data_IF_234708279985
#
_entry.id   IF_234708279985
#
_cell.length_a   1.000
_cell.length_b   1.000
_cell.length_c   1.000
_cell.angle_alpha   90.00
_cell.angle_beta   90.00
_cell.angle_gamma   90.00
#
_symmetry.space_group_name_H-M   'P 1'
#
loop_
_entity.id
_entity.type
_entity.pdbx_description
1 polymer ?
#
# COMPACT_ATOMS: atom_id res chain seq x y z
N UNK A 1 -21.58 2.51 6.15
CA UNK A 1 -20.72 1.48 5.91
C UNK A 1 -19.73 1.94 4.88
N UNK A 2 -18.73 1.51 4.78
CA UNK A 2 -17.46 1.55 3.91
C UNK A 2 -16.10 0.24 4.31
N UNK A 3 -15.80 0.11 2.89
CA UNK A 3 -15.15 -1.19 2.80
C UNK A 3 -14.02 -0.69 1.90
N UNK A 4 -12.75 -0.85 1.99
CA UNK A 4 -11.09 -0.81 1.48
C UNK A 4 -10.26 -2.53 1.18
N UNK A 5 -9.19 -2.12 0.66
CA UNK A 5 -8.74 -3.15 0.21
C UNK A 5 -7.33 -2.29 0.53
N UNK A 6 -6.34 -3.17 1.02
CA UNK A 6 -4.58 -3.00 1.26
C UNK A 6 -4.22 -4.12 0.72
N UNK A 7 -3.28 -4.26 -0.41
CA UNK A 7 -2.11 -5.30 -0.79
C UNK A 7 -0.84 -4.65 -0.42
N UNK A 8 -0.14 -5.53 0.74
CA UNK A 8 1.56 -5.54 0.83
C UNK A 8 1.78 -6.07 0.11
N UNK A 9 2.53 -5.49 -0.98
CA UNK A 9 2.98 -5.94 -2.05
C UNK A 9 4.77 -6.41 -1.93
N UNK A 10 4.58 -8.15 -2.03
CA UNK A 10 6.17 -8.28 -2.18
C UNK A 10 6.11 -9.27 -3.73
N UNK A 11 7.55 -9.61 -3.98
CA UNK A 11 7.57 -10.40 -5.21
C UNK A 11 8.39 -11.73 -5.39
N UNK A 12 8.35 -12.25 -4.24
CA UNK A 12 8.56 -14.10 -3.91
C UNK A 12 7.92 -15.23 -3.99
N UNK A 13 8.34 -15.89 -5.27
CA UNK A 13 7.05 -17.45 -5.25
C UNK A 13 7.42 -18.37 -4.52
N UNK A 14 8.51 -18.08 -3.82
CA UNK A 14 8.75 -18.95 -2.35
C UNK A 14 8.36 -18.49 -1.13
N UNK A 15 8.23 -17.24 -0.85
CA UNK A 15 7.62 -17.21 0.53
C UNK A 15 6.43 -16.00 0.37
N UNK A 16 5.64 -16.66 1.35
CA UNK A 16 4.74 -15.04 1.67
C UNK A 16 4.85 -13.83 2.14
N UNK A 17 5.46 -13.59 0.89
CA UNK A 17 5.92 -11.99 1.14
C UNK A 17 5.20 -10.93 0.79
N UNK A 18 3.93 -11.35 0.38
CA UNK A 18 3.23 -10.51 -0.24
C UNK A 18 1.21 -10.85 0.95
N UNK A 19 0.81 -9.23 1.48
CA UNK A 19 -0.62 -9.58 2.16
C UNK A 19 -1.39 -8.54 1.44
N UNK A 20 -2.82 -9.30 1.33
CA UNK A 20 -4.20 -8.23 1.27
C UNK A 20 -5.02 -8.65 2.86
N UNK A 21 -5.62 -7.34 2.51
CA UNK A 21 -6.29 -7.07 3.67
C UNK A 21 -7.69 -6.34 3.69
N UNK A 22 -9.27 -6.53 3.73
CA UNK A 22 -10.18 -6.00 3.78
C UNK A 22 -10.70 -5.56 4.72
N UNK A 23 -10.63 -4.12 4.96
CA UNK A 23 -11.13 -3.68 6.16
C UNK A 23 -12.65 -3.15 6.09
N UNK A 24 -13.52 -3.40 6.65
CA UNK A 24 -15.09 -2.80 6.71
C UNK A 24 -15.61 -2.17 7.76
N UNK A 25 -16.09 -0.91 7.84
CA UNK A 25 -16.67 -0.50 8.85
C UNK A 25 -18.05 0.12 8.52
N UNK A 26 -18.81 0.09 10.00
CA UNK A 26 -20.23 0.94 10.57
C UNK A 26 -19.90 1.89 11.39
N UNK A 27 -21.22 2.37 12.18
CA UNK A 27 -21.12 3.42 13.03
C UNK A 27 -20.80 2.21 13.95
N UNK A 28 -21.33 0.72 14.14
CA UNK A 28 -20.94 -0.34 15.63
C UNK A 28 -20.03 -1.12 15.51
N UNK A 29 -18.91 -1.17 14.43
CA UNK A 29 -17.58 -2.05 14.31
C UNK A 29 -16.87 -2.02 13.07
N UNK A 30 -16.04 -1.89 13.17
CA UNK A 30 -14.43 -2.35 12.58
C UNK A 30 -14.23 -3.75 12.19
N UNK A 31 -14.37 -4.29 11.36
CA UNK A 31 -14.14 -5.75 10.88
C UNK A 31 -12.89 -5.67 9.91
N UNK A 32 -11.59 -7.04 9.79
CA UNK A 32 -11.32 -6.46 8.88
C UNK A 32 -10.56 -8.88 8.36
N UNK A 33 -10.52 -9.03 6.97
CA UNK A 33 -10.32 -10.51 6.89
C UNK A 33 -8.24 -10.39 6.31
N UNK A 34 -7.50 -10.65 6.68
CA UNK A 34 -6.40 -10.52 6.13
C UNK A 34 -5.97 -12.21 5.13
N UNK A 35 -4.94 -12.14 4.14
CA UNK A 35 -4.68 -13.17 3.89
C UNK A 35 -3.16 -12.98 3.04
N UNK A 36 -1.70 -13.51 3.70
CA UNK A 36 -0.75 -13.89 3.09
C UNK A 36 -0.71 -14.56 1.95
N UNK A 37 0.01 -14.29 1.04
CA UNK A 37 0.29 -15.04 0.22
C UNK A 37 1.74 -14.73 -1.03
N UNK A 38 2.13 -16.11 -1.70
CA UNK A 38 3.27 -16.29 -2.83
C UNK A 38 3.13 -15.38 -3.47
N UNK A 39 4.02 -14.78 -4.31
CA UNK A 39 3.86 -14.27 -6.05
C UNK A 39 3.85 -14.96 -6.77
N UNK A 40 2.94 -15.88 -7.01
CA UNK A 40 2.07 -17.02 -7.81
C UNK A 40 1.33 -16.61 -8.27
N UNK A 41 0.67 -16.56 -9.93
CA UNK A 41 -0.55 -16.15 -10.36
C UNK A 41 -1.86 -16.41 -9.45
N UNK A 42 -2.12 -17.75 -9.56
CA UNK A 42 -3.38 -18.64 -9.38
C UNK A 42 -3.28 -18.28 -7.67
N UNK A 43 -2.18 -17.94 -6.60
CA UNK A 43 -2.58 -17.78 -5.57
C UNK A 43 -2.77 -16.50 -4.94
N UNK A 44 -1.94 -15.49 -5.93
CA UNK A 44 -2.46 -13.97 -6.08
C UNK A 44 -4.03 -13.88 -6.11
N UNK A 45 -4.56 -14.34 -7.10
CA UNK A 45 -5.78 -14.34 -7.32
C UNK A 45 -6.98 -14.93 -6.67
N UNK A 46 -6.65 -16.17 -5.95
CA UNK A 46 -7.62 -17.05 -4.69
C UNK A 46 -7.44 -16.04 -3.71
N UNK A 47 -6.27 -15.26 -3.41
CA UNK A 47 -6.14 -14.60 -1.79
C UNK A 47 -6.54 -13.05 -2.16
N UNK A 48 -6.52 -12.46 -3.30
CA UNK A 48 -6.67 -11.02 -3.50
C UNK A 48 -8.72 -11.37 -3.40
N UNK A 49 -9.09 -12.29 -4.56
CA UNK A 49 -10.28 -12.30 -4.69
C UNK A 49 -11.44 -12.94 -3.36
N UNK A 50 -10.96 -13.88 -2.86
CA UNK A 50 -11.31 -14.68 -1.36
C UNK A 50 -11.32 -13.46 -0.18
N UNK A 51 -10.72 -12.52 0.12
CA UNK A 51 -10.72 -11.62 0.87
C UNK A 51 -11.60 -10.35 0.74
N UNK A 52 -11.25 -9.76 -0.91
CA UNK A 52 -12.37 -8.78 -1.33
C UNK A 52 -13.93 -9.31 -1.18
N UNK A 53 -14.12 -10.69 -1.72
CA UNK A 53 -15.03 -10.82 -1.43
C UNK A 53 -15.75 -10.08 -2.63
N UNK A 54 -17.37 -10.09 -2.77
CA UNK A 54 -18.30 -9.91 -3.58
C UNK A 54 -18.87 -8.48 -3.16
N UNK A 55 -17.81 -7.42 -2.04
CA UNK A 55 -18.11 -6.06 -1.31
C UNK A 55 -17.55 -5.09 -2.41
N UNK A 56 -18.65 -4.13 -2.72
CA UNK A 56 -17.86 -3.08 -3.23
C UNK A 56 -16.94 -1.88 -2.77
N UNK A 57 -15.96 -2.31 -3.19
CA UNK A 57 -14.67 -1.57 -2.03
C UNK A 57 -14.80 0.21 -2.70
N UNK A 58 -14.67 0.63 -1.82
CA UNK A 58 -14.19 2.19 -1.94
C UNK A 58 -12.92 3.04 -2.70
N UNK A 59 -11.72 2.14 -2.16
CA UNK A 59 -10.40 2.05 -2.65
C UNK A 59 -9.72 0.64 -2.46
N UNK A 60 -8.92 0.80 -3.49
CA UNK A 60 -8.22 -0.46 -3.22
C UNK A 60 -6.35 0.01 -3.22
N UNK A 61 -6.18 0.00 -2.09
CA UNK A 61 -4.62 0.48 -1.94
C UNK A 61 -3.50 -0.45 -1.89
N UNK A 62 -1.95 -0.30 -2.61
CA UNK A 62 -1.13 -0.81 -2.58
C UNK A 62 0.31 -0.71 -2.12
N UNK A 63 1.04 -1.10 -0.84
CA UNK A 63 2.53 -1.18 -0.58
C UNK A 63 3.31 -1.26 -1.99
N UNK A 64 3.21 -1.14 -2.78
CA UNK A 64 3.88 -1.25 -4.05
C UNK A 64 4.20 0.19 -5.01
N UNK A 65 5.23 0.61 -5.95
CA UNK A 65 4.69 1.44 -7.00
C UNK A 65 4.49 1.63 -8.38
N UNK A 66 3.61 2.43 -8.26
CA UNK A 66 2.44 2.37 -9.69
C UNK A 66 2.66 3.55 -10.06
N UNK A 67 1.73 3.61 -11.16
CA UNK A 67 1.85 4.88 -11.98
C UNK A 67 0.44 5.09 -12.58
N UNK A 68 0.13 5.97 -13.60
CA UNK A 68 -1.40 5.86 -14.46
C UNK A 68 -1.07 4.80 -15.31
N UNK A 69 -1.52 4.22 -15.44
CA UNK A 69 -2.10 3.17 -16.78
C UNK A 69 -1.04 2.31 -16.66
N UNK A 70 -0.82 1.73 -14.84
CA UNK A 70 -0.26 0.67 -14.60
C UNK A 70 0.64 0.10 -15.72
N UNK A 71 1.52 1.11 -15.94
CA UNK A 71 2.61 1.37 -16.96
C UNK A 71 3.78 1.00 -15.85
N UNK A 72 5.00 0.27 -16.45
CA UNK A 72 6.03 0.28 -16.30
C UNK A 72 6.96 0.78 -15.45
N UNK A 73 7.69 1.04 -14.51
CA UNK A 73 8.67 2.33 -14.02
C UNK A 73 9.64 2.24 -14.38
N UNK A 74 10.43 2.64 -14.81
CA UNK A 74 11.91 2.42 -15.65
C UNK A 74 12.98 3.52 -14.86
N UNK A 75 12.23 4.59 -14.68
CA UNK A 75 12.86 5.69 -14.34
C UNK A 75 12.68 6.14 -12.77
N UNK A 76 13.77 6.80 -12.36
CA UNK A 76 13.53 7.35 -11.38
C UNK A 76 12.55 8.67 -10.91
N UNK A 77 11.95 8.43 -10.68
CA UNK A 77 10.42 9.32 -10.11
C UNK A 77 10.47 10.87 -9.38
N UNK A 78 10.11 11.86 -9.92
CA UNK A 78 9.92 13.08 -9.07
C UNK A 78 9.64 13.23 -7.54
N UNK A 79 8.50 12.33 -7.47
CA UNK A 79 8.62 12.06 -5.87
C UNK A 79 9.10 11.53 -4.99
N UNK A 80 9.93 10.60 -5.35
CA UNK A 80 11.04 9.97 -4.95
C UNK A 80 11.99 10.59 -4.93
N UNK A 81 12.62 11.69 -5.64
CA UNK A 81 13.79 12.39 -5.89
C UNK A 81 13.47 13.45 -4.21
N UNK A 82 12.13 14.05 -4.40
CA UNK A 82 11.34 15.42 -3.61
C UNK A 82 11.43 14.70 -1.98
N UNK A 83 11.16 13.64 -1.65
CA UNK A 83 10.34 13.18 -0.72
C UNK A 83 12.31 12.69 0.05
N UNK A 84 12.82 11.76 -0.81
CA UNK A 84 14.38 11.72 -0.26
C UNK A 84 14.98 13.04 -0.14
N UNK A 85 15.04 13.58 -1.00
CA UNK A 85 15.78 15.07 -0.77
C UNK A 85 15.21 15.94 0.90
N UNK A 86 13.95 16.52 0.98
CA UNK A 86 13.43 17.32 1.40
C UNK A 86 12.71 16.13 3.07
N UNK A 87 12.56 15.22 2.95
CA UNK A 87 12.12 14.51 4.31
C UNK A 87 12.85 13.37 4.50
N UNK A 88 13.89 13.08 4.24
CA UNK A 88 14.74 11.55 3.92
C UNK A 88 15.49 11.53 5.72
N UNK A 89 15.68 12.34 6.40
CA UNK A 89 15.69 12.43 7.72
C UNK A 89 14.25 11.74 8.52
N UNK A 90 13.08 12.07 7.79
CA UNK A 90 12.08 12.02 8.75
C UNK A 90 11.42 10.78 7.95
N UNK A 91 11.44 10.50 6.88
CA UNK A 91 11.17 9.01 6.03
C UNK A 91 11.71 8.31 6.06
N UNK A 92 11.66 6.57 5.99
CA UNK A 92 12.54 5.83 5.89
C UNK A 92 12.94 6.34 3.86
N UNK A 93 13.60 5.94 3.34
CA UNK A 93 14.17 5.77 2.05
C UNK A 93 12.57 4.96 1.28
N UNK A 94 12.00 5.86 0.23
CA UNK A 94 11.60 5.50 -0.31
C UNK A 94 12.41 4.57 -1.36
N UNK A 95 12.07 2.92 -1.60
CA UNK A 95 12.41 2.32 -2.25
C UNK A 95 12.58 2.48 -4.01
N UNK A 96 13.92 2.83 -4.53
CA UNK A 96 14.00 3.16 -5.73
C UNK A 96 13.28 2.67 -6.66
N UNK A 97 12.63 2.68 -7.69
CA UNK A 97 11.15 2.29 -8.46
C UNK A 97 12.61 1.71 -9.67
N UNK A 98 13.51 2.51 -9.94
CA UNK A 98 14.14 2.25 -11.27
C UNK A 98 15.39 1.44 -10.85
N UNK A 99 15.65 1.15 -9.45
CA UNK A 99 16.14 -0.71 -9.24
C UNK A 99 15.98 -1.72 -9.58
N UNK A 100 16.37 -2.75 -9.91
CA UNK A 100 16.19 -4.10 -10.37
C UNK A 100 15.02 -4.57 -8.98
N UNK A 101 15.35 -4.18 -7.85
CA UNK A 101 14.36 -4.33 -7.33
C UNK A 101 12.92 -3.85 -6.92
N UNK A 102 12.84 -2.43 -7.20
CA UNK A 102 12.36 -1.58 -7.65
C UNK A 102 10.76 -1.84 -8.67
N UNK A 103 11.87 -2.66 -9.69
CA UNK A 103 11.21 -2.86 -11.06
C UNK A 103 10.52 -4.08 -11.03
N UNK A 104 10.76 -4.85 -10.01
CA UNK A 104 10.22 -6.21 -9.51
C UNK A 104 8.84 -6.00 -8.86
N UNK A 105 9.15 -5.04 -7.80
CA UNK A 105 8.26 -4.36 -7.20
C UNK A 105 6.87 -3.76 -7.94
N UNK A 106 7.07 -2.60 -8.56
CA UNK A 106 6.76 -2.14 -9.41
C UNK A 106 5.35 -3.62 -10.75
N UNK A 107 6.38 -4.30 -10.88
CA UNK A 107 5.73 -5.25 -11.89
C UNK A 107 4.81 -6.23 -10.84
N UNK A 108 5.00 -6.76 -9.97
CA UNK A 108 4.45 -7.59 -8.57
C UNK A 108 2.76 -6.57 -8.20
N UNK A 109 3.38 -5.01 -8.27
CA UNK A 109 2.32 -4.33 -7.70
C UNK A 109 1.40 -4.22 -8.63
N UNK A 110 1.81 -3.97 -10.19
CA UNK A 110 0.89 -3.77 -11.27
C UNK A 110 -0.01 -4.99 -11.73
N UNK A 111 0.75 -6.18 -10.79
CA UNK A 111 -0.05 -7.57 -11.23
C UNK A 111 -0.81 -7.79 -10.45
N UNK A 112 -0.98 -7.43 -9.00
CA UNK A 112 -1.72 -7.24 -8.24
C UNK A 112 -3.01 -6.54 -8.47
N UNK A 113 -2.52 -5.38 -8.92
CA UNK A 113 -3.81 -4.09 -8.99
C UNK A 113 -4.55 -4.70 -10.19
N UNK A 114 -3.96 -5.13 -11.66
CA UNK A 114 -5.17 -5.97 -12.65
C UNK A 114 -5.54 -6.97 -11.94
N UNK A 115 -5.53 -7.82 -11.14
CA UNK A 115 -6.53 -8.55 -10.46
C UNK A 115 -7.44 -8.18 -9.64
N UNK A 116 -6.98 -7.16 -8.74
CA UNK A 116 -8.44 -6.62 -8.19
C UNK A 116 -8.72 -5.93 -9.31
N UNK A 117 -8.62 -5.14 -10.02
CA UNK A 117 -9.16 -4.59 -11.45
C UNK A 117 -10.25 -5.45 -12.46
N UNK A 118 -9.75 -6.79 -12.23
CA UNK A 118 -10.60 -7.59 -12.85
C UNK A 118 -11.69 -8.38 -12.29
N UNK A 119 -11.13 -8.49 -10.97
CA UNK A 119 -12.60 -9.55 -10.34
C UNK A 119 -13.26 -8.68 -9.24
N UNK A 120 -12.67 -7.21 -8.81
CA UNK A 120 -13.52 -6.59 -7.97
C UNK A 120 -14.32 -5.72 -7.99
N UNK A 121 -15.27 -5.26 -7.83
CA UNK A 121 -16.17 -3.88 -7.77
C UNK A 121 -15.43 -2.97 -6.97
N UNK A 122 -13.95 -1.88 -7.45
CA UNK A 122 -13.83 -0.40 -6.98
C UNK A 122 -14.83 0.59 -7.46
N UNK A 123 -14.57 1.32 -6.56
CA UNK A 123 -15.50 3.16 -6.73
C UNK A 123 -14.89 3.80 -8.07
N UNK A 124 -15.52 4.20 -8.46
CA UNK A 124 -14.58 5.13 -9.26
C UNK A 124 -13.50 6.08 -8.61
N UNK A 125 -12.50 6.77 -9.38
CA UNK A 125 -11.30 7.34 -8.65
C UNK A 125 -12.00 8.97 -8.26
N UNK A 126 -12.25 9.64 -7.59
CA UNK A 126 -12.43 11.14 -7.24
C UNK A 126 -11.15 12.23 -7.18
N UNK A 127 -10.06 11.13 -6.51
CA UNK A 127 -9.00 12.32 -6.30
C UNK A 127 -7.82 12.54 -7.60
N UNK A 128 -7.43 14.24 -7.65
CA UNK A 128 -7.15 14.39 -8.18
C UNK A 128 -5.63 13.72 -9.07
N UNK A 129 -4.93 13.18 -9.02
CA UNK A 129 -3.73 12.16 -9.32
C UNK A 129 -3.73 10.71 -9.36
N UNK A 130 -4.71 10.35 -10.74
CA UNK A 130 -5.50 9.21 -10.90
C UNK A 130 -4.79 8.23 -11.31
N UNK A 131 -4.44 6.94 -10.70
CA UNK A 131 -3.39 5.83 -11.35
C UNK A 131 -4.63 5.11 -12.31
N UNK A 132 -5.85 4.80 -12.24
CA UNK A 132 -6.72 4.40 -12.84
C UNK A 132 -8.19 5.01 -13.14
N UNK A 133 -9.34 5.26 -13.55
CA UNK A 133 -10.34 5.60 -13.50
C UNK A 133 -10.96 5.04 -12.39
N UNK A 134 -10.77 3.98 -11.47
CA UNK A 134 -11.31 3.18 -10.04
C UNK A 134 -9.91 3.77 -9.38
N UNK A 135 -10.70 3.90 -8.02
CA UNK A 135 -10.25 3.93 -6.92
C UNK A 135 -9.25 3.30 -6.52
N UNK A 136 -8.02 3.45 -7.31
CA UNK A 136 -6.41 2.38 -6.99
C UNK A 136 -5.56 3.44 -6.44
N UNK A 137 -4.85 3.10 -5.29
CA UNK A 137 -3.61 4.05 -4.73
C UNK A 137 -2.69 3.30 -4.65
N UNK A 138 -1.64 4.37 -4.70
CA UNK A 138 -0.16 4.09 -4.40
C UNK A 138 -0.52 4.63 -2.82
N UNK A 139 0.02 3.40 -1.76
CA UNK A 139 0.36 3.23 -0.19
C UNK A 139 1.23 3.74 0.16
N UNK A 140 1.92 4.46 0.28
CA UNK A 140 2.88 4.64 1.42
C UNK A 140 3.59 4.56 3.03
N UNK A 141 2.60 3.46 3.47
CA UNK A 141 2.44 3.23 4.56
C UNK A 141 4.04 3.59 5.58
N UNK A 142 4.80 2.85 5.08
CA UNK A 142 5.79 3.08 6.17
C UNK A 142 6.77 4.48 6.02
N UNK A 143 6.61 4.75 4.73
CA UNK A 143 6.87 6.87 4.65
C UNK A 143 6.73 7.76 5.31
N UNK A 144 5.53 7.54 5.28
CA UNK A 144 5.17 8.95 6.00
C UNK A 144 4.72 8.80 7.17
N UNK A 145 4.53 8.08 8.30
CA UNK A 145 4.36 7.41 9.41
C UNK A 145 4.89 8.77 10.30
N UNK A 146 6.07 9.11 9.89
CA UNK A 146 6.70 10.07 10.86
C UNK A 146 6.02 11.57 10.31
N UNK A 147 5.52 11.86 9.71
CA UNK A 147 4.95 13.69 9.55
C UNK A 147 3.73 13.44 9.53
N UNK A 148 2.92 12.26 10.49
CA UNK A 148 1.61 12.30 10.97
C UNK A 148 1.40 12.61 12.34
N UNK A 149 3.03 12.85 13.31
CA UNK A 149 2.92 12.98 14.42
C UNK A 149 3.36 14.64 14.95
N UNK A 150 2.97 14.95 15.52
CA UNK A 150 3.57 16.27 15.90
C UNK A 150 5.14 16.90 15.93
N UNK A 151 5.74 15.48 16.58
CA UNK A 151 7.16 16.07 16.74
C UNK A 151 7.59 14.27 16.44
N UNK A 152 8.33 14.65 14.17
CA UNK A 152 8.36 14.02 13.69
C UNK A 152 9.91 12.86 13.88
N UNK A 153 10.77 13.69 14.41
CA UNK A 153 11.93 13.07 14.84
C UNK A 153 11.55 11.62 15.85
N UNK A 154 10.90 11.54 16.90
CA UNK A 154 10.76 9.98 17.35
C UNK A 154 10.59 8.79 16.61
N UNK A 155 10.11 8.90 15.46
CA UNK A 155 9.74 7.45 14.60
C UNK A 155 10.98 7.91 13.75
N UNK A 156 12.07 7.36 13.94
CA UNK A 156 13.83 6.88 13.53
C UNK A 156 13.45 6.71 11.68
N UNK A 157 14.34 6.66 11.11
CA UNK A 157 13.74 6.51 9.53
C UNK A 157 14.62 5.02 9.13
N UNK A 158 14.79 4.33 10.12
CA UNK A 158 16.22 3.38 10.32
C UNK A 158 15.55 1.98 11.20
N UNK A 159 14.63 1.93 11.90
CA UNK A 159 13.94 0.80 12.76
C UNK A 159 13.18 0.47 12.22
N UNK A 160 12.76 -1.28 12.34
CA UNK A 160 12.05 -2.22 12.08
C UNK A 160 10.87 -2.17 13.14
N UNK A 161 10.86 -1.12 13.88
CA UNK A 161 9.74 -0.51 15.16
C UNK A 161 8.60 0.40 14.33
N UNK A 162 9.11 1.38 13.75
CA UNK A 162 8.25 2.34 12.98
C UNK A 162 6.71 2.44 13.11
N UNK A 163 5.85 1.50 13.01
CA UNK A 163 4.66 1.22 12.74
C UNK A 163 4.17 1.08 14.51
N UNK A 164 4.94 0.38 15.22
CA UNK A 164 4.63 0.11 16.46
C UNK A 164 4.85 1.36 17.62
N UNK A 165 6.12 2.43 17.07
CA UNK A 165 6.07 3.66 17.72
C UNK A 165 5.26 4.31 17.29
N UNK A 166 4.54 4.42 16.12
CA UNK A 166 3.87 5.73 15.76
C UNK A 166 2.38 5.50 16.24
N UNK A 167 1.94 4.12 16.11
CA UNK A 167 0.76 3.64 17.43
C UNK A 167 0.53 3.60 18.42
N UNK A 168 2.06 3.58 19.32
CA UNK A 168 2.12 4.01 20.77
C UNK A 168 1.88 5.72 20.95
N UNK A 169 2.53 6.55 19.86
CA UNK A 169 1.76 8.21 20.16
C UNK A 169 0.45 8.46 19.76
N UNK A 170 -0.28 7.75 19.41
CA UNK A 170 -1.62 7.80 19.01
C UNK A 170 -3.10 6.93 20.36
N UNK A 171 -2.03 6.23 21.08
CA UNK A 171 -2.48 5.47 22.08
C UNK A 171 -1.97 5.87 23.70
N UNK A 172 -1.13 7.08 23.07
CA UNK A 172 -0.99 8.37 24.93
C UNK A 172 -2.19 8.97 24.45
N UNK A 173 -2.84 9.35 25.46
CA UNK A 173 -3.35 10.25 25.93
C UNK A 173 -3.05 11.63 26.05
N UNK A 174 -3.31 12.60 25.24
CA UNK A 174 -3.03 13.95 25.08
C UNK A 174 -3.10 14.49 26.57
N UNK A 175 -2.36 14.56 27.24
CA UNK A 175 -1.75 15.40 28.45
C UNK A 175 -2.45 16.89 28.05
#
# INVERSE_FOLDING_TARGET
>A
MGSVLGVDVGFSPKRRSSAVCRLDWDPGAITWDIRRFRALPAEQEAAIHGVAGRVRLQAAAFDGPLRAGLDAIGRYRAAERILTRRLGARIGKPGQASAPVGKALNAAANDCARIVLRGCTVEPARHAVRIHDRAVVEAFPGAFLGVMLDEPSEVAAVRSDRSDVFFRHLSDPVS
#
